data_IF_818652390040
#
_entry.id   IF_818652390040
#
_cell.length_a   1.000
_cell.length_b   1.000
_cell.length_c   1.000
_cell.angle_alpha   90.00
_cell.angle_beta   90.00
_cell.angle_gamma   90.00
#
_symmetry.space_group_name_H-M   'P 1'
#
loop_
_entity.id
_entity.type
_entity.pdbx_description
1 polymer ?
#
# COMPACT_ATOMS: atom_id res chain seq x y z
N UNK A 1 29.93 -12.35 3.12
CA UNK A 1 31.16 -12.95 2.43
C UNK A 1 30.94 -12.42 0.75
N UNK A 2 30.01 -12.23 0.30
CA UNK A 2 29.41 -12.04 -0.74
C UNK A 2 29.62 -10.39 -0.83
N UNK A 3 29.10 -9.41 0.49
CA UNK A 3 29.21 -7.65 0.14
C UNK A 3 30.53 -7.46 0.02
N UNK A 4 31.18 -8.01 0.84
CA UNK A 4 32.51 -7.71 0.64
C UNK A 4 33.42 -7.70 0.12
N UNK A 5 33.30 -8.93 -0.95
CA UNK A 5 33.97 -9.28 -1.78
C UNK A 5 33.57 -8.25 -2.95
N UNK A 6 32.76 -8.01 -3.23
CA UNK A 6 31.57 -6.85 -4.16
C UNK A 6 31.99 -5.33 -3.87
N UNK A 7 32.21 -4.99 -2.70
CA UNK A 7 32.98 -3.51 -2.29
C UNK A 7 34.61 -3.18 -2.33
N UNK A 8 35.05 -4.29 -2.63
CA UNK A 8 36.26 -4.45 -2.80
C UNK A 8 36.89 -4.52 -4.27
N UNK A 9 35.60 -5.26 -4.97
CA UNK A 9 35.64 -4.93 -6.59
C UNK A 9 35.47 -3.40 -6.83
N UNK A 10 34.77 -3.30 -6.02
CA UNK A 10 33.91 -1.42 -6.22
C UNK A 10 34.97 -0.47 -6.31
N UNK A 11 36.06 -0.78 -5.09
CA UNK A 11 37.13 0.26 -4.90
C UNK A 11 38.48 0.01 -5.65
N UNK A 12 38.31 -1.15 -6.27
CA UNK A 12 39.55 -1.44 -7.16
C UNK A 12 39.04 -1.22 -8.59
N UNK A 13 37.69 -0.61 -8.82
CA UNK A 13 37.43 0.03 -10.39
C UNK A 13 37.70 1.33 -10.34
N UNK A 14 37.53 1.89 -9.23
CA UNK A 14 37.49 3.64 -9.07
C UNK A 14 38.94 3.55 -9.36
N UNK A 15 39.96 2.69 -9.08
CA UNK A 15 41.48 3.50 -9.67
C UNK A 15 41.63 2.96 -10.66
N UNK A 16 40.42 2.99 -12.06
CA UNK A 16 41.02 2.54 -13.13
C UNK A 16 40.94 4.11 -14.35
N UNK A 17 41.62 4.05 -14.98
CA UNK A 17 41.85 5.15 -15.95
C UNK A 17 40.53 5.73 -16.78
N UNK A 18 40.35 6.45 -17.21
CA UNK A 18 39.11 6.52 -18.09
C UNK A 18 39.29 5.88 -19.72
N UNK A 19 38.65 4.83 -19.38
CA UNK A 19 38.47 4.38 -21.13
C UNK A 19 37.43 4.90 -22.42
N UNK A 20 38.15 5.54 -23.69
CA UNK A 20 37.25 6.22 -24.54
C UNK A 20 36.66 7.51 -23.85
N UNK A 21 37.64 8.74 -22.89
CA UNK A 21 36.98 9.91 -22.42
C UNK A 21 35.78 9.64 -21.37
N UNK A 22 35.14 8.32 -21.30
CA UNK A 22 34.25 8.37 -20.21
C UNK A 22 34.32 7.64 -18.67
N UNK A 23 33.64 7.90 -17.98
CA UNK A 23 34.07 7.67 -16.72
C UNK A 23 33.03 6.33 -16.39
N UNK A 24 33.35 5.19 -17.36
CA UNK A 24 32.79 4.33 -17.15
C UNK A 24 32.96 3.27 -15.97
N UNK A 25 34.33 3.24 -15.86
CA UNK A 25 34.65 2.25 -14.68
C UNK A 25 34.00 3.15 -13.07
N UNK A 26 33.63 4.79 -12.94
CA UNK A 26 33.43 5.64 -12.01
C UNK A 26 31.77 4.74 -11.66
N UNK A 27 31.09 5.02 -13.10
CA UNK A 27 29.33 4.36 -12.93
C UNK A 27 29.55 3.05 -12.48
N UNK A 28 30.49 1.96 -13.16
CA UNK A 28 30.09 0.37 -13.21
C UNK A 28 30.61 0.60 -10.92
N UNK A 29 31.48 1.08 -10.44
CA UNK A 29 31.80 1.56 -9.13
C UNK A 29 30.53 1.96 -8.17
N UNK A 30 30.00 2.94 -8.70
CA UNK A 30 28.76 3.64 -8.01
C UNK A 30 27.85 2.61 -7.75
N UNK A 31 27.41 1.94 -9.30
CA UNK A 31 26.01 0.90 -9.29
C UNK A 31 26.57 -0.48 -8.21
N UNK A 32 28.07 -0.76 -8.25
CA UNK A 32 28.23 -2.12 -7.14
C UNK A 32 28.30 -1.41 -5.97
N UNK A 33 28.62 -0.22 -5.30
CA UNK A 33 28.53 0.82 -4.48
C UNK A 33 26.65 0.50 -3.64
N UNK A 34 26.08 0.46 -4.49
CA UNK A 34 24.57 0.78 -4.52
C UNK A 34 23.94 -0.44 -4.03
N UNK A 35 24.36 -1.80 -5.01
CA UNK A 35 24.17 -3.01 -5.16
C UNK A 35 24.67 -3.50 -3.50
N UNK A 36 26.23 -3.15 -3.36
CA UNK A 36 26.59 -3.48 -1.66
C UNK A 36 25.57 -3.03 -0.81
N UNK A 37 25.63 -1.95 -1.15
CA UNK A 37 24.60 -0.91 0.23
C UNK A 37 23.62 -1.76 0.30
N UNK A 38 22.34 -1.54 -0.71
CA UNK A 38 21.39 -2.63 -0.38
C UNK A 38 21.87 -3.76 0.17
N UNK A 39 22.26 -4.60 -0.63
CA UNK A 39 22.43 -6.16 0.58
C UNK A 39 22.76 -5.80 1.35
N UNK A 40 23.94 -5.28 1.96
CA UNK A 40 24.17 -5.14 3.42
C UNK A 40 23.21 -4.40 4.10
N UNK A 41 22.31 -3.65 3.56
CA UNK A 41 21.25 -2.86 4.59
C UNK A 41 20.40 -3.99 5.16
N UNK A 42 20.65 -5.21 5.18
CA UNK A 42 19.88 -6.46 6.01
C UNK A 42 20.70 -6.45 7.29
N UNK A 43 21.77 -7.22 6.80
CA UNK A 43 22.84 -7.16 8.02
C UNK A 43 23.23 -6.28 9.02
N UNK A 44 23.27 -5.16 8.85
CA UNK A 44 23.89 -4.06 9.42
C UNK A 44 22.40 -3.44 10.32
N UNK A 45 21.01 -3.80 9.62
CA UNK A 45 20.27 -3.83 10.59
C UNK A 45 19.46 -4.50 11.49
N UNK A 46 20.47 -5.89 10.69
CA UNK A 46 19.63 -6.74 12.28
C UNK A 46 21.20 -6.57 13.11
N UNK A 47 22.68 -6.22 12.71
CA UNK A 47 23.55 -6.15 13.94
C UNK A 47 23.14 -5.17 14.82
N UNK A 48 22.16 -3.98 14.30
CA UNK A 48 22.38 -2.62 15.34
C UNK A 48 21.15 -2.81 15.84
N UNK A 49 19.78 -3.67 15.20
CA UNK A 49 18.97 -3.56 15.99
C UNK A 49 19.13 -4.63 17.54
N UNK A 50 19.73 -5.71 16.74
CA UNK A 50 20.11 -7.14 17.91
C UNK A 50 20.90 -6.11 18.75
N UNK A 51 21.91 -5.33 18.80
CA UNK A 51 22.51 -4.52 19.29
C UNK A 51 22.06 -3.87 20.31
N UNK A 52 21.30 -3.02 19.63
CA UNK A 52 20.14 -1.99 20.36
C UNK A 52 18.79 -2.92 21.46
N UNK A 53 18.60 -3.93 20.78
CA UNK A 53 17.61 -4.87 21.10
C UNK A 53 18.01 -6.01 21.73
N UNK A 54 18.97 -5.82 22.71
CA UNK A 54 19.53 -6.92 23.83
C UNK A 54 18.99 -6.46 24.98
N UNK A 55 17.73 -7.61 24.61
CA UNK A 55 16.72 -7.61 25.73
C UNK A 55 17.57 -8.22 27.16
N UNK A 56 17.59 -7.67 28.21
CA UNK A 56 17.84 -8.83 29.62
C UNK A 56 16.94 -9.58 29.25
N UNK A 57 17.55 -11.08 30.06
CA UNK A 57 16.95 -12.56 29.91
C UNK A 57 15.89 -12.28 31.12
N UNK A 58 14.66 -12.70 30.54
CA UNK A 58 13.67 -12.91 31.37
C UNK A 58 13.35 -14.28 32.28
N UNK A 59 13.51 -14.15 33.49
CA UNK A 59 13.03 -15.50 33.99
C UNK A 59 11.95 -15.96 34.70
N UNK A 60 10.73 -16.46 34.43
CA UNK A 60 9.81 -17.24 35.19
C UNK A 60 10.07 -17.96 36.22
N UNK A 61 9.77 -17.42 37.77
CA UNK A 61 10.19 -18.41 38.65
C UNK A 61 8.75 -18.23 39.49
N UNK A 62 7.94 -19.01 40.04
CA UNK A 62 7.27 -19.20 40.77
C UNK A 62 7.33 -18.34 42.57
N UNK A 63 6.42 -17.75 42.99
CA UNK A 63 6.32 -16.89 43.93
C UNK A 63 7.15 -17.91 45.20
N UNK A 64 7.21 -18.93 45.55
CA UNK A 64 7.43 -19.51 46.55
C UNK A 64 8.89 -20.18 46.06
N UNK A 65 9.05 -20.37 45.05
CA UNK A 65 10.93 -20.63 45.18
C UNK A 65 11.87 -19.56 45.27
N UNK A 66 11.05 -17.89 44.42
CA UNK A 66 11.67 -16.61 44.84
C UNK A 66 11.94 -16.17 46.34
N UNK A 67 10.97 -16.88 47.16
CA UNK A 67 10.94 -16.27 48.95
C UNK A 67 11.57 -17.42 49.39
N UNK A 68 12.37 -18.90 49.10
CA UNK A 68 12.81 -19.65 49.60
C UNK A 68 14.29 -19.13 49.13
N UNK A 69 14.45 -18.61 47.92
CA UNK A 69 16.12 -18.20 47.61
C UNK A 69 16.57 -17.28 48.29
N UNK A 70 15.59 -16.48 49.34
CA UNK A 70 15.50 -15.39 50.21
C UNK A 70 15.22 -14.02 49.07
N UNK A 71 14.71 -14.09 48.18
CA UNK A 71 14.38 -12.78 47.35
C UNK A 71 12.95 -12.34 48.32
N UNK A 72 12.78 -11.18 48.22
CA UNK A 72 11.98 -9.97 49.20
C UNK A 72 10.39 -10.33 48.15
N UNK A 73 9.45 -10.85 48.22
CA UNK A 73 8.54 -10.74 46.98
C UNK A 73 7.47 -9.32 47.29
N UNK A 74 7.71 -8.42 46.90
CA UNK A 74 6.85 -6.81 46.22
C UNK A 74 6.56 -7.34 44.99
N UNK A 75 4.98 -6.99 45.05
CA UNK A 75 4.31 -6.95 44.04
C UNK A 75 4.45 -6.03 43.44
N UNK A 76 4.62 -5.66 42.27
CA UNK A 76 4.63 -4.24 41.44
C UNK A 76 3.16 -4.32 40.35
N UNK A 77 3.15 -5.84 39.81
CA UNK A 77 1.91 -5.49 38.81
C UNK A 77 1.24 -6.47 39.17
N UNK A 78 -0.17 -6.14 38.96
CA UNK A 78 -1.38 -7.22 39.42
C UNK A 78 -1.92 -7.54 38.22
N UNK A 79 -2.21 -9.00 37.46
CA UNK A 79 -2.76 -9.26 36.27
C UNK A 79 -4.15 -9.65 36.86
N UNK A 80 -5.19 -9.47 36.35
CA UNK A 80 -6.36 -9.93 36.82
C UNK A 80 -7.12 -10.35 35.23
N UNK A 81 -7.74 -11.71 34.91
CA UNK A 81 -8.33 -11.73 33.84
C UNK A 81 -9.71 -12.07 34.21
N UNK A 82 -10.57 -11.08 33.83
CA UNK A 82 -11.96 -10.94 33.81
C UNK A 82 -12.53 -12.10 33.16
N UNK A 83 -13.90 -12.65 33.50
CA UNK A 83 -14.83 -13.14 32.59
C UNK A 83 -14.78 -12.86 31.30
N UNK A 84 -14.96 -13.43 29.68
CA UNK A 84 -15.18 -13.23 28.51
C UNK A 84 -16.51 -11.94 28.76
N UNK A 85 -16.39 -10.85 28.10
CA UNK A 85 -17.50 -9.88 28.07
C UNK A 85 -17.64 -9.13 29.05
N UNK A 86 -17.29 -9.53 30.31
CA UNK A 86 -17.14 -8.68 32.00
C UNK A 86 -16.38 -7.73 31.69
N UNK A 87 -15.53 -7.24 31.05
CA UNK A 87 -14.08 -6.81 31.14
C UNK A 87 -14.21 -4.88 31.38
N UNK A 88 -15.34 -4.68 30.74
CA UNK A 88 -15.97 -3.43 31.44
C UNK A 88 -16.08 -3.37 32.74
N UNK A 89 -17.27 -4.51 33.46
CA UNK A 89 -17.40 -4.41 34.27
C UNK A 89 -16.39 -4.65 35.49
N UNK A 90 -15.60 -5.26 35.25
CA UNK A 90 -14.19 -5.29 36.21
C UNK A 90 -13.18 -4.37 36.05
N UNK A 91 -13.48 -3.63 35.19
CA UNK A 91 -12.68 -2.45 35.60
C UNK A 91 -13.42 -1.62 36.12
N UNK A 92 -14.63 -1.28 35.76
CA UNK A 92 -15.16 -0.15 36.78
C UNK A 92 -15.56 -1.05 38.24
N UNK A 93 -15.58 -1.70 38.33
CA UNK A 93 -15.29 -2.46 39.49
C UNK A 93 -13.97 -1.91 40.55
N UNK A 94 -12.91 -2.44 39.64
CA UNK A 94 -11.47 -1.83 40.12
C UNK A 94 -11.96 -0.05 40.55
N UNK A 95 -12.02 0.54 39.49
CA UNK A 95 -11.82 1.98 39.95
C UNK A 95 -11.80 2.25 41.00
N UNK A 96 -12.84 2.39 42.19
CA UNK A 96 -12.84 2.91 43.11
C UNK A 96 -11.30 2.36 44.02
N UNK A 97 -10.85 1.24 43.82
CA UNK A 97 -9.74 0.48 44.49
C UNK A 97 -8.73 1.35 44.24
N UNK A 98 -8.36 0.92 42.58
CA UNK A 98 -6.95 1.65 41.98
C UNK A 98 -7.30 3.27 42.76
N UNK A 99 -8.20 4.17 42.72
CA UNK A 99 -7.97 5.51 43.19
C UNK A 99 -8.03 5.53 44.79
N UNK A 100 -7.74 4.46 45.75
CA UNK A 100 -7.72 4.86 46.92
C UNK A 100 -6.45 4.55 47.31
N UNK A 101 -5.43 3.44 46.29
CA UNK A 101 -4.31 2.73 46.83
C UNK A 101 -3.29 3.32 46.00
N UNK A 102 -3.92 4.12 44.98
CA UNK A 102 -2.83 4.99 43.64
C UNK A 102 -2.27 3.58 42.79
N UNK A 103 -3.16 3.28 42.39
CA UNK A 103 -2.41 1.88 41.15
C UNK A 103 -3.49 2.43 39.87
N UNK A 104 -2.24 2.03 39.13
CA UNK A 104 -2.49 2.28 37.63
C UNK A 104 -3.12 1.11 36.96
N UNK A 105 -4.73 1.18 36.16
CA UNK A 105 -5.67 0.62 35.83
C UNK A 105 -4.69 0.39 34.36
N UNK A 106 -4.41 -0.49 34.14
CA UNK A 106 -4.21 -0.53 32.44
C UNK A 106 -4.45 -2.08 32.00
N UNK A 107 -6.01 -1.59 31.44
CA UNK A 107 -6.92 -2.54 30.70
C UNK A 107 -6.32 -2.76 29.30
N UNK A 108 -5.97 -3.89 28.91
CA UNK A 108 -5.52 -4.72 27.52
C UNK A 108 -6.73 -3.93 26.04
N UNK A 109 -8.10 -4.45 26.49
CA UNK A 109 -8.69 -3.24 25.50
C UNK A 109 -8.05 -1.70 25.56
N UNK A 110 -7.92 -1.32 26.44
CA UNK A 110 -8.20 0.35 25.79
C UNK A 110 -6.45 0.29 25.60
N UNK A 111 -5.06 -0.40 26.12
CA UNK A 111 -3.61 -0.59 25.29
C UNK A 111 -3.78 -0.91 24.06
N UNK A 112 -4.67 -1.79 23.34
CA UNK A 112 -5.22 -2.80 22.45
C UNK A 112 -5.53 -1.35 21.28
N UNK A 113 -7.10 -0.56 22.06
CA UNK A 113 -7.51 0.59 21.44
C UNK A 113 -6.22 1.69 20.82
N UNK A 114 -5.50 2.38 21.91
CA UNK A 114 -4.05 2.95 21.60
C UNK A 114 -3.13 2.82 20.76
N UNK A 115 -2.98 1.19 20.73
CA UNK A 115 -2.13 0.67 19.79
C UNK A 115 -2.65 1.26 18.27
N UNK A 116 -4.12 0.69 18.42
CA UNK A 116 -4.45 0.46 17.02
C UNK A 116 -4.24 1.77 16.22
N UNK A 117 -5.33 3.00 17.22
CA UNK A 117 -5.46 4.68 16.88
C UNK A 117 -3.80 5.06 16.42
N UNK A 118 -2.59 4.39 17.26
CA UNK A 118 -1.54 5.23 16.81
C UNK A 118 -1.35 4.51 15.47
N UNK A 119 -1.43 3.46 15.13
CA UNK A 119 -1.20 2.74 14.19
C UNK A 119 -1.82 3.28 12.50
N UNK A 120 -3.15 3.68 13.03
CA UNK A 120 -4.15 4.27 11.93
C UNK A 120 -4.10 5.90 12.03
N UNK A 121 -3.61 6.21 12.45
CA UNK A 121 -2.41 7.62 12.38
C UNK A 121 -1.29 7.26 11.31
N UNK A 122 -0.86 6.65 11.69
CA UNK A 122 0.74 6.14 10.62
C UNK A 122 0.01 5.79 9.34
N UNK A 123 -1.03 5.26 9.06
CA UNK A 123 -1.43 4.61 8.06
C UNK A 123 -2.63 5.83 7.04
N UNK A 124 -2.68 7.22 7.85
CA UNK A 124 -3.16 8.02 7.43
C UNK A 124 -2.80 8.55 5.77
N UNK A 125 -1.42 8.99 6.30
CA UNK A 125 -0.79 9.22 4.89
C UNK A 125 -1.12 8.63 3.61
N UNK A 126 -0.58 6.99 4.23
CA UNK A 126 -0.92 6.14 3.14
C UNK A 126 -2.20 5.89 2.29
N UNK A 127 -3.35 5.83 3.07
CA UNK A 127 -4.50 6.03 2.57
C UNK A 127 -4.83 7.83 2.02
N UNK A 128 -4.14 8.74 1.76
CA UNK A 128 -4.04 9.67 1.52
C UNK A 128 -3.37 9.96 0.03
N UNK A 129 -2.32 9.04 -0.23
CA UNK A 129 -1.65 8.64 -1.18
C UNK A 129 -2.26 7.64 -2.18
N UNK A 130 -2.91 6.85 -1.70
CA UNK A 130 -3.99 6.09 -2.54
C UNK A 130 -4.84 6.70 -3.06
N UNK A 131 -5.35 7.60 -2.11
CA UNK A 131 -6.75 8.37 -2.65
C UNK A 131 -6.08 9.37 -3.81
N UNK A 132 -5.03 9.90 -3.71
CA UNK A 132 -4.59 10.70 -4.39
C UNK A 132 -4.07 9.66 -6.45
N UNK A 133 -3.22 8.97 -5.71
CA UNK A 133 -3.19 8.19 -6.71
C UNK A 133 -4.56 7.51 -7.66
N UNK A 134 -5.62 6.75 -6.98
CA UNK A 134 -6.50 6.87 -7.25
C UNK A 134 -7.35 7.61 -8.65
N UNK A 135 -7.31 8.94 -8.20
CA UNK A 135 -7.74 10.21 -8.53
C UNK A 135 -6.92 10.30 -9.74
N UNK A 136 -5.90 10.49 -9.98
CA UNK A 136 -4.78 10.30 -11.16
C UNK A 136 -5.07 9.34 -12.13
N UNK A 137 -5.31 8.06 -11.42
CA UNK A 137 -5.49 6.82 -12.16
C UNK A 137 -7.14 7.37 -12.98
N UNK A 138 -7.87 7.81 -12.21
CA UNK A 138 -9.13 8.14 -12.96
C UNK A 138 -9.36 9.53 -14.01
N UNK A 139 -8.41 10.04 -13.51
CA UNK A 139 -8.24 11.30 -14.41
C UNK A 139 -7.31 11.11 -15.86
N UNK A 140 -6.72 9.99 -15.87
CA UNK A 140 -5.88 9.51 -16.68
C UNK A 140 -7.02 8.56 -18.08
N UNK A 141 -7.49 7.31 -16.90
CA UNK A 141 -8.84 7.32 -17.47
C UNK A 141 -9.69 7.90 -18.52
N UNK A 142 -10.32 9.19 -17.87
CA UNK A 142 -11.13 9.98 -18.71
C UNK A 142 -10.71 10.49 -19.74
N UNK A 143 -9.32 11.29 -19.56
CA UNK A 143 -8.79 11.48 -20.99
C UNK A 143 -8.12 10.91 -21.62
N UNK A 144 -7.66 9.21 -21.73
CA UNK A 144 -7.64 8.43 -22.78
C UNK A 144 -9.14 7.55 -23.46
N UNK A 145 -10.33 8.33 -22.53
CA UNK A 145 -11.29 7.57 -23.16
C UNK A 145 -12.31 8.76 -23.80
N UNK A 146 -11.55 9.85 -23.45
CA UNK A 146 -11.81 11.04 -24.44
C UNK A 146 -10.96 11.19 -25.69
N UNK A 147 -10.29 11.12 -25.88
CA UNK A 147 -9.11 10.91 -26.57
C UNK A 147 -9.43 9.81 -27.47
N UNK A 148 -9.87 8.27 -26.93
CA UNK A 148 -10.23 7.60 -28.28
C UNK A 148 -11.36 8.12 -29.09
N UNK A 149 -12.54 8.65 -28.25
CA UNK A 149 -13.81 9.18 -29.13
C UNK A 149 -13.23 9.71 -30.01
N UNK A 150 -12.57 11.04 -29.90
CA UNK A 150 -12.15 12.06 -30.32
C UNK A 150 -11.09 11.40 -31.69
N UNK A 151 -10.20 10.82 -31.61
CA UNK A 151 -9.26 9.61 -32.77
C UNK A 151 -10.74 9.27 -33.44
N UNK A 152 -11.58 8.82 -32.84
CA UNK A 152 -12.84 7.80 -34.14
C UNK A 152 -14.00 8.92 -33.99
N UNK A 153 -13.86 9.89 -34.57
CA UNK A 153 -15.28 10.80 -34.83
C UNK A 153 -15.22 10.96 -35.74
N UNK A 154 -14.84 10.77 -36.86
CA UNK A 154 -14.76 10.79 -38.32
C UNK A 154 -15.82 9.40 -38.47
N UNK A 155 -15.69 7.93 -38.04
CA UNK A 155 -16.41 6.62 -38.00
C UNK A 155 -17.66 7.22 -37.09
N UNK A 156 -17.48 7.72 -36.06
CA UNK A 156 -18.69 8.01 -35.52
C UNK A 156 -19.81 8.93 -36.14
N UNK A 157 -19.38 9.42 -37.35
CA UNK A 157 -19.53 10.76 -38.00
C UNK A 157 -20.43 10.44 -39.44
N UNK A 158 -19.65 9.37 -39.75
CA UNK A 158 -20.14 8.80 -40.72
C UNK A 158 -21.52 7.61 -40.42
N UNK A 159 -21.33 6.77 -39.42
CA UNK A 159 -22.38 6.18 -38.94
C UNK A 159 -23.42 6.84 -38.75
N UNK A 160 -23.17 8.13 -38.52
CA UNK A 160 -24.57 8.86 -37.77
C UNK A 160 -24.90 9.50 -39.30
N UNK A 161 -24.11 9.38 -40.59
CA UNK A 161 -24.52 10.07 -41.93
C UNK A 161 -25.55 8.96 -42.31
N UNK A 162 -25.30 7.38 -42.17
CA UNK A 162 -26.28 6.05 -42.27
C UNK A 162 -27.63 6.21 -41.78
N UNK A 163 -27.90 7.14 -40.70
CA UNK A 163 -28.90 7.12 -40.02
C UNK A 163 -28.86 6.47 -38.99
N UNK A 164 -27.69 6.24 -37.91
CA UNK A 164 -27.71 6.05 -36.43
C UNK A 164 -27.81 6.78 -35.56
N UNK A 165 -29.03 6.63 -34.40
CA UNK A 165 -29.33 7.29 -33.88
C UNK A 165 -28.20 7.58 -33.02
N UNK A 166 -27.57 8.90 -32.50
CA UNK A 166 -26.92 9.60 -31.35
C UNK A 166 -26.98 9.01 -30.16
N UNK A 167 -27.75 8.29 -29.35
CA UNK A 167 -28.04 7.46 -28.12
C UNK A 167 -27.39 6.10 -28.55
N UNK A 168 -28.11 5.32 -29.92
CA UNK A 168 -27.25 4.33 -29.97
C UNK A 168 -25.56 4.22 -30.18
N UNK A 169 -25.09 5.24 -31.13
CA UNK A 169 -23.58 5.78 -31.16
C UNK A 169 -23.07 6.16 -29.37
N UNK A 170 -24.01 7.35 -28.51
CA UNK A 170 -23.52 7.47 -27.36
C UNK A 170 -22.98 5.87 -26.38
N UNK A 171 -24.06 5.20 -26.45
CA UNK A 171 -24.54 3.41 -25.60
C UNK A 171 -23.36 2.72 -26.44
N UNK A 172 -23.05 2.58 -27.50
CA UNK A 172 -21.44 1.79 -28.06
C UNK A 172 -20.60 2.51 -27.53
N UNK A 173 -19.96 3.77 -27.43
CA UNK A 173 -18.79 4.19 -27.05
C UNK A 173 -19.05 3.90 -25.72
N UNK A 174 -20.31 4.35 -24.74
CA UNK A 174 -20.25 3.71 -23.32
C UNK A 174 -20.08 2.38 -23.12
N UNK A 175 -20.31 1.27 -24.17
CA UNK A 175 -20.07 -0.18 -23.91
C UNK A 175 -18.81 -0.12 -23.77
N UNK A 176 -18.36 0.18 -24.85
CA UNK A 176 -16.52 0.26 -25.39
C UNK A 176 -15.48 0.50 -24.43
N UNK A 177 -15.97 1.85 -23.81
CA UNK A 177 -15.18 1.98 -22.59
C UNK A 177 -15.24 1.71 -21.07
N UNK A 178 -16.71 1.19 -20.62
CA UNK A 178 -16.75 -0.13 -19.72
C UNK A 178 -15.75 -1.03 -20.03
N UNK A 179 -16.12 -1.84 -21.25
CA UNK A 179 -15.42 -3.10 -21.53
C UNK A 179 -13.88 -3.01 -21.39
N UNK A 180 -13.15 -1.49 -21.58
CA UNK A 180 -11.30 -0.92 -21.52
C UNK A 180 -11.56 -1.15 -19.99
N UNK A 181 -12.08 -0.57 -19.07
CA UNK A 181 -11.77 -0.09 -18.21
C UNK A 181 -12.35 -1.66 -16.96
N UNK A 182 -13.29 -2.55 -17.45
CA UNK A 182 -13.04 -3.34 -16.71
C UNK A 182 -11.92 -4.54 -17.17
N UNK A 183 -12.03 -4.31 -18.25
CA UNK A 183 -10.25 -5.59 -18.81
C UNK A 183 -9.42 -4.85 -17.81
N UNK A 184 -8.93 -3.41 -17.61
CA UNK A 184 -7.86 -2.35 -16.54
C UNK A 184 -7.94 -2.89 -15.81
N UNK A 185 -9.52 -3.20 -14.83
CA UNK A 185 -10.11 -3.52 -13.16
C UNK A 185 -9.03 -4.62 -13.32
N UNK A 186 -9.39 -5.87 -14.07
CA UNK A 186 -9.09 -7.06 -14.21
C UNK A 186 -7.41 -7.40 -13.50
N UNK A 187 -6.46 -6.67 -15.03
CA UNK A 187 -5.67 -6.41 -14.42
C UNK A 187 -4.92 -6.04 -13.29
N UNK A 188 -5.29 -4.44 -13.06
CA UNK A 188 -5.47 -3.95 -11.75
C UNK A 188 -5.30 -4.82 -10.48
N UNK A 189 -6.54 -5.36 -10.16
CA UNK A 189 -6.90 -6.33 -9.35
C UNK A 189 -5.60 -7.58 -9.27
N UNK A 190 -5.29 -8.34 -10.16
CA UNK A 190 -4.62 -9.06 -10.33
C UNK A 190 -2.84 -8.70 -9.96
N UNK A 191 -2.24 -7.53 -10.36
CA UNK A 191 -1.33 -6.97 -10.31
C UNK A 191 -0.61 -6.34 -8.30
N UNK A 192 -2.93 -5.83 -7.66
CA UNK A 192 -2.57 -5.63 -6.38
C UNK A 192 -2.47 -6.88 -5.84
N UNK A 193 -2.94 -7.90 -5.71
CA UNK A 193 -3.06 -9.18 -5.13
C UNK A 193 -1.21 -9.50 -5.48
N UNK A 194 -1.09 -9.80 -6.15
CA UNK A 194 0.45 -10.19 -6.43
C UNK A 194 1.20 -8.96 -5.37
N UNK A 195 1.49 -7.71 -5.71
CA UNK A 195 2.31 -7.07 -4.99
C UNK A 195 1.87 -6.84 -3.71
N UNK A 196 0.67 -7.22 -3.25
CA UNK A 196 -0.29 -7.96 -1.94
C UNK A 196 0.90 -8.83 -1.11
N UNK A 197 0.39 -10.08 -1.69
CA UNK A 197 1.41 -11.35 -1.44
C UNK A 197 2.61 -11.03 -1.55
N UNK A 198 3.25 -10.58 -2.38
CA UNK A 198 4.83 -10.56 -2.26
C UNK A 198 5.15 -9.38 -0.95
N UNK A 199 4.68 -8.74 -0.26
CA UNK A 199 4.91 -7.72 0.45
C UNK A 199 4.65 -8.46 1.98
N UNK A 200 3.11 -9.19 1.74
CA UNK A 200 2.85 -10.19 3.43
C UNK A 200 4.08 -11.71 3.16
N UNK A 201 4.47 -11.88 2.25
CA UNK A 201 5.39 -13.05 2.48
C UNK A 201 6.96 -13.42 1.93
N UNK A 202 7.30 -12.03 1.41
CA UNK A 202 8.94 -12.09 0.81
C UNK A 202 8.91 -10.58 1.93
N UNK A 203 8.79 -9.83 2.07
CA UNK A 203 8.88 -8.39 2.58
C UNK A 203 8.78 -8.32 3.89
N UNK A 204 7.67 -8.55 4.18
CA UNK A 204 7.56 -8.49 5.89
C UNK A 204 7.97 -9.49 6.50
N UNK A 205 8.67 -10.97 6.44
CA UNK A 205 9.29 -11.91 6.97
C UNK A 205 10.69 -10.92 7.47
N UNK A 206 11.25 -10.48 6.14
CA UNK A 206 12.42 -10.28 5.88
C UNK A 206 12.94 -8.64 6.58
N UNK A 207 12.05 -8.10 7.02
CA UNK A 207 11.60 -7.14 7.53
C UNK A 207 11.46 -7.00 8.86
N UNK A 208 10.63 -7.44 8.98
CA UNK A 208 10.14 -7.70 11.37
C UNK A 208 10.25 -9.64 11.16
N UNK A 209 10.49 -10.06 10.78
CA UNK A 209 10.28 -11.71 11.39
C UNK A 209 8.88 -12.03 11.09
N UNK A 210 8.26 -11.52 11.24
CA UNK A 210 6.45 -11.64 11.15
C UNK A 210 5.86 -11.72 10.06
N UNK A 211 5.00 -12.53 9.92
CA UNK A 211 4.15 -13.17 8.74
C UNK A 211 2.61 -12.73 8.91
N UNK A 212 2.06 -11.77 8.23
CA UNK A 212 1.19 -11.45 8.01
C UNK A 212 0.04 -12.12 7.27
N UNK A 213 -1.39 -12.69 7.89
CA UNK A 213 -2.24 -13.11 6.72
C UNK A 213 -2.62 -11.70 5.78
N UNK A 214 -3.07 -12.18 4.29
CA UNK A 214 -3.49 -11.56 3.64
C UNK A 214 -5.11 -11.18 3.50
N UNK A 215 -5.58 -10.44 3.93
CA UNK A 215 -6.61 -10.27 4.10
C UNK A 215 -7.24 -9.07 2.87
N UNK A 216 -8.10 -10.08 2.35
CA UNK A 216 -8.72 -8.85 1.06
C UNK A 216 -10.02 -8.16 1.11
N UNK A 217 -10.18 -7.02 1.96
CA UNK A 217 -11.46 -6.27 1.67
C UNK A 217 -11.74 -6.24 0.69
N UNK A 218 -12.64 -7.10 0.36
CA UNK A 218 -13.73 -7.08 -0.67
C UNK A 218 -14.64 -6.22 -0.93
N UNK A 219 -15.15 -5.73 0.13
CA UNK A 219 -15.86 -4.84 0.56
C UNK A 219 -15.17 -3.11 -0.32
N UNK A 220 -14.24 -3.10 -0.20
CA UNK A 220 -13.35 -1.63 -0.69
C UNK A 220 -13.22 -1.78 -2.11
N UNK A 221 -12.49 -2.94 -2.50
CA UNK A 221 -11.67 -3.48 -3.59
C UNK A 221 -13.58 -3.63 -4.28
N UNK A 222 -14.61 -4.23 -4.42
CA UNK A 222 -15.73 -3.95 -4.98
C UNK A 222 -16.09 -2.54 -5.32
N UNK A 223 -16.32 -2.01 -3.86
CA UNK A 223 -16.51 -0.29 -4.33
C UNK A 223 -15.69 0.26 -5.28
N UNK A 224 -14.92 0.63 -4.87
CA UNK A 224 -13.59 0.73 -5.98
C UNK A 224 -13.50 0.62 -7.43
N UNK A 225 -13.90 -0.51 -7.57
CA UNK A 225 -14.34 -1.05 -8.95
C UNK A 225 -15.65 -0.44 -9.85
N UNK A 226 -16.43 -0.13 -8.63
CA UNK A 226 -18.08 0.24 -9.31
C UNK A 226 -17.38 1.84 -9.46
N UNK A 227 -17.06 2.33 -8.58
CA UNK A 227 -16.15 3.64 -8.63
C UNK A 227 -15.61 3.97 -10.09
N UNK A 228 -14.55 3.20 -10.14
CA UNK A 228 -13.75 3.52 -11.47
C UNK A 228 -15.10 3.11 -12.80
N UNK A 229 -15.66 2.01 -12.72
CA UNK A 229 -16.50 1.51 -14.18
C UNK A 229 -17.49 2.88 -14.39
N UNK A 230 -17.96 3.62 -13.07
CA UNK A 230 -18.90 4.31 -13.09
C UNK A 230 -18.35 5.90 -13.61
N UNK A 231 -16.92 6.14 -13.27
CA UNK A 231 -16.12 7.41 -14.05
C UNK A 231 -15.68 6.53 -15.42
N UNK A 232 -15.82 5.86 -15.85
CA UNK A 232 -15.30 5.34 -17.46
C UNK A 232 -16.63 5.54 -17.99
N UNK A 233 -17.85 5.13 -17.51
CA UNK A 233 -18.92 5.26 -18.33
C UNK A 233 -19.57 6.76 -18.20
N UNK A 234 -19.40 7.37 -17.12
CA UNK A 234 -19.28 8.69 -17.48
C UNK A 234 -18.72 9.82 -18.43
N UNK A 235 -17.26 9.45 -18.51
CA UNK A 235 -16.16 10.15 -19.22
C UNK A 235 -16.64 9.62 -20.62
N UNK A 236 -16.90 8.39 -20.93
CA UNK A 236 -17.04 7.98 -21.96
C UNK A 236 -18.62 8.58 -22.74
N UNK A 237 -19.86 8.79 -22.09
CA UNK A 237 -20.83 9.54 -22.14
C UNK A 237 -20.33 10.95 -22.54
N UNK A 238 -19.83 11.42 -21.64
CA UNK A 238 -19.46 12.77 -22.22
C UNK A 238 -18.56 12.99 -23.23
N UNK A 239 -17.64 12.39 -23.61
CA UNK A 239 -17.02 12.37 -25.00
C UNK A 239 -17.36 12.09 -25.88
N UNK A 240 -18.61 10.73 -26.22
CA UNK A 240 -19.34 10.74 -27.17
C UNK A 240 -20.61 11.90 -27.21
N UNK A 241 -21.34 11.84 -26.37
CA UNK A 241 -22.00 13.58 -26.57
C UNK A 241 -21.32 14.84 -27.14
N UNK A 242 -19.95 15.14 -27.04
CA UNK A 242 -19.15 16.50 -27.48
C UNK A 242 -18.82 16.28 -28.94
N UNK A 243 -18.51 14.66 -29.14
CA UNK A 243 -18.13 14.25 -31.00
C UNK A 243 -19.73 14.07 -31.49
N UNK A 244 -20.87 13.66 -30.99
CA UNK A 244 -21.61 13.83 -31.79
C UNK A 244 -22.68 15.15 -31.98
N UNK A 245 -22.07 16.29 -31.32
CA UNK A 245 -22.49 17.85 -31.39
C UNK A 245 -22.14 18.35 -32.90
N UNK A 246 -21.02 17.78 -32.75
CA UNK A 246 -20.21 18.47 -33.74
C UNK A 246 -20.86 18.44 -35.50
N UNK A 247 -21.13 19.64 -35.79
CA UNK A 247 -21.25 19.40 -37.68
C UNK A 247 -20.90 18.73 -38.07
N UNK A 248 -21.41 17.64 -38.87
CA UNK A 248 -20.91 16.34 -39.49
C UNK A 248 -20.47 17.33 -41.02
N UNK A 249 -20.77 18.17 -41.13
CA UNK A 249 -19.94 19.41 -42.34
C UNK A 249 -18.80 19.88 -41.92
N UNK A 250 -18.74 20.03 -40.77
CA UNK A 250 -17.60 20.76 -40.12
C UNK A 250 -16.35 19.54 -39.50
N UNK A 251 -16.77 18.45 -39.18
CA UNK A 251 -15.71 17.26 -38.90
C UNK A 251 -15.61 16.67 -39.95
N UNK A 252 -16.36 16.66 -41.40
CA UNK A 252 -15.31 16.28 -42.82
C UNK A 252 -14.61 17.56 -43.13
N UNK A 253 -14.79 19.10 -43.25
CA UNK A 253 -14.32 20.02 -43.91
C UNK A 253 -12.95 20.24 -43.33
N UNK A 254 -12.81 20.28 -41.62
CA UNK A 254 -11.33 20.49 -40.99
C UNK A 254 -10.15 19.32 -41.27
N UNK A 255 -10.51 18.33 -41.84
CA UNK A 255 -9.45 16.99 -42.19
C UNK A 255 -8.79 17.52 -43.59
N UNK A 256 -8.76 18.32 -44.03
CA UNK A 256 -7.61 19.30 -44.94
C UNK A 256 -6.46 19.43 -44.74
#
# INVERSE_FOLDING_TARGET
MLPLLLALAAFALTQLPPLFELPLAGYASVALVLVVGIASAQLLTQLLFGWLSAKPGAVVISRQDYQQLGGDFQPTDLALWPLPGHEAQASAWLAPWADRYGLEIADSATIRRLSLSIFDKSFAVTYALEAAATLIGLFGLAVTLAASVWLRARELATLGALGFDRRMLSHAVMVEGALIAAVGLLIGMACGVAIGSILTHVVNPQAFHWRMALAIPWTAVCAGAAITLAAAVLASRYAARQATRLPVAQVLANAQ
#
